data_IF_666744907881
#
_entry.id   IF_666744907881
#
_cell.length_a   1.000
_cell.length_b   1.000
_cell.length_c   1.000
_cell.angle_alpha   90.00
_cell.angle_beta   90.00
_cell.angle_gamma   90.00
#
_symmetry.space_group_name_H-M   'P 1'
#
loop_
_entity.id
_entity.type
_entity.pdbx_description
1 polymer ?
#
# COMPACT_ATOMS: atom_id res chain seq x y z
N UNK A 1 22.68 -23.68 7.55
CA UNK A 1 21.35 -22.77 7.24
C UNK A 1 21.33 -21.58 7.53
N UNK A 2 21.85 -20.78 6.79
CA UNK A 2 21.66 -18.88 7.49
C UNK A 2 19.78 -18.68 7.27
N UNK A 3 19.79 -18.41 8.50
CA UNK A 3 18.48 -17.56 8.39
C UNK A 3 18.46 -16.83 7.90
N UNK A 4 17.34 -16.37 6.48
CA UNK A 4 17.91 -14.87 6.04
C UNK A 4 16.67 -14.04 7.47
N UNK A 5 17.52 -13.26 8.18
CA UNK A 5 16.63 -12.06 8.97
C UNK A 5 16.43 -10.83 7.43
N UNK A 6 15.09 -11.45 6.56
CA UNK A 6 14.77 -10.25 6.05
C UNK A 6 14.53 -9.20 6.94
N UNK A 7 15.45 -8.28 6.37
CA UNK A 7 15.23 -7.02 7.15
C UNK A 7 14.14 -5.71 6.12
N UNK A 8 13.21 -5.96 7.06
CA UNK A 8 12.57 -4.56 6.33
C UNK A 8 12.88 -3.15 5.59
N UNK A 9 12.25 -3.44 4.00
CA UNK A 9 12.70 -2.21 3.31
C UNK A 9 12.01 -1.22 3.34
N UNK A 10 12.35 0.37 3.88
CA UNK A 10 11.34 1.35 4.39
C UNK A 10 11.57 1.73 2.59
N UNK A 11 10.46 2.35 2.46
CA UNK A 11 10.18 2.70 1.19
C UNK A 11 8.78 4.27 0.91
N UNK A 12 8.80 4.82 0.60
CA UNK A 12 7.41 5.44 -0.63
C UNK A 12 7.02 5.18 -1.67
N UNK A 13 5.51 4.67 -1.65
CA UNK A 13 5.08 4.40 -2.79
C UNK A 13 4.47 5.56 -3.34
N UNK A 14 5.59 6.12 -4.44
CA UNK A 14 5.14 7.65 -5.48
C UNK A 14 3.57 6.79 -6.69
N UNK A 15 2.94 7.59 -6.70
CA UNK A 15 1.69 7.30 -8.14
C UNK A 15 2.61 7.60 -8.81
N UNK A 16 2.32 6.78 -10.19
CA UNK A 16 2.98 6.56 -11.65
C UNK A 16 2.78 8.63 -11.90
N UNK A 17 3.84 8.55 -12.74
CA UNK A 17 3.79 9.93 -13.27
C UNK A 17 3.26 10.91 -12.58
N UNK A 18 3.24 10.98 -11.13
CA UNK A 18 3.53 11.90 -10.11
C UNK A 18 4.31 12.16 -8.76
N UNK A 19 4.05 13.23 -8.35
CA UNK A 19 4.95 13.46 -7.08
C UNK A 19 4.25 13.33 -5.85
N UNK A 20 3.38 12.66 -5.82
CA UNK A 20 2.50 12.06 -4.95
C UNK A 20 2.79 10.72 -4.40
N UNK A 21 2.74 10.62 -2.74
CA UNK A 21 3.34 9.45 -1.84
C UNK A 21 2.07 9.09 -1.79
N UNK A 22 1.62 7.69 -1.65
CA UNK A 22 0.76 7.26 -0.87
C UNK A 22 0.65 7.56 0.73
N UNK A 23 0.28 7.78 1.44
CA UNK A 23 0.51 8.55 2.97
C UNK A 23 -0.61 8.43 4.20
N UNK A 24 -0.70 8.26 5.36
CA UNK A 24 -1.82 7.60 6.68
C UNK A 24 -1.66 9.85 6.09
N UNK A 25 -3.34 10.17 6.27
CA UNK A 25 -2.99 11.61 6.31
C UNK A 25 -2.83 12.12 7.63
N UNK A 26 -2.15 13.21 7.67
CA UNK A 26 -1.55 14.06 8.52
C UNK A 26 -0.82 13.05 9.84
N UNK A 27 -0.05 12.54 9.00
CA UNK A 27 0.41 10.92 10.18
C UNK A 27 -0.49 10.40 11.44
N UNK A 28 -1.60 10.16 10.73
CA UNK A 28 -2.75 9.68 11.96
C UNK A 28 -2.21 8.21 12.28
N UNK A 29 -2.05 7.97 13.32
CA UNK A 29 -1.88 6.26 14.03
C UNK A 29 -2.63 5.48 14.37
N UNK A 30 -4.31 5.63 14.35
CA UNK A 30 -5.60 4.80 14.77
C UNK A 30 -6.02 4.02 13.88
N UNK A 31 -6.47 2.97 14.21
CA UNK A 31 -7.02 2.14 13.23
C UNK A 31 -8.56 3.07 12.38
N UNK A 32 -8.25 2.92 10.99
CA UNK A 32 -9.90 3.54 10.55
C UNK A 32 -9.28 5.17 10.13
N UNK A 33 -7.70 5.06 10.57
CA UNK A 33 -6.46 6.56 9.40
C UNK A 33 -6.59 6.37 8.21
N UNK A 34 -7.61 7.32 7.75
CA UNK A 34 -7.42 7.47 6.32
C UNK A 34 -6.52 7.28 5.44
N UNK A 35 -5.69 6.93 4.46
CA UNK A 35 -4.82 6.43 3.90
C UNK A 35 -5.22 7.30 2.12
N UNK A 36 -4.68 8.31 1.39
CA UNK A 36 -4.56 9.55 0.69
C UNK A 36 -3.55 9.40 0.17
N UNK A 37 -3.22 10.30 -1.01
CA UNK A 37 -2.34 10.76 -1.65
C UNK A 37 -1.89 11.94 -1.15
N UNK A 38 -0.45 12.22 -1.00
CA UNK A 38 -0.15 14.00 -0.77
C UNK A 38 1.53 14.34 -1.26
N UNK A 39 1.96 15.45 -1.87
CA UNK A 39 3.10 15.37 -2.25
C UNK A 39 4.52 14.84 -1.58
N UNK A 40 5.56 13.91 -2.15
CA UNK A 40 6.71 13.48 -1.75
C UNK A 40 7.40 14.80 -1.01
N UNK A 41 7.19 14.79 0.28
CA UNK A 41 7.82 16.02 0.52
C UNK A 41 8.88 14.87 2.15
N UNK A 42 9.24 14.25 2.11
CA UNK A 42 10.16 13.06 2.76
C UNK A 42 9.02 13.03 4.80
N UNK A 43 7.78 13.35 4.38
CA UNK A 43 6.76 12.81 5.76
C UNK A 43 6.80 12.03 6.44
N UNK A 44 7.02 11.68 7.91
CA UNK A 44 6.36 10.57 8.25
C UNK A 44 5.47 9.47 8.24
N UNK A 45 4.35 10.18 7.33
CA UNK A 45 2.76 9.39 7.00
C UNK A 45 3.41 8.72 5.97
N UNK A 46 4.14 8.84 4.89
CA UNK A 46 4.29 9.03 3.69
C UNK A 46 5.51 7.50 3.68
N UNK A 47 5.85 7.03 4.82
CA UNK A 47 6.52 5.97 4.83
C UNK A 47 6.02 4.86 5.16
N UNK A 48 6.54 3.39 4.45
CA UNK A 48 5.81 2.15 4.55
C UNK A 48 7.42 1.26 4.76
N UNK A 49 7.35 0.22 5.59
CA UNK A 49 7.94 -0.98 5.50
C UNK A 49 7.31 -1.98 4.62
N UNK A 50 7.73 -2.53 4.03
CA UNK A 50 7.81 -3.85 2.85
C UNK A 50 8.03 -4.81 3.85
N UNK A 51 7.30 -5.45 4.93
CA UNK A 51 7.76 -7.07 5.38
C UNK A 51 6.83 -7.89 4.60
N UNK A 52 7.56 -9.17 4.90
CA UNK A 52 7.17 -10.51 4.23
C UNK A 52 5.90 -10.87 5.33
N UNK A 53 5.39 -11.48 4.81
CA UNK A 53 4.15 -12.43 5.57
C UNK A 53 3.82 -13.80 5.82
N UNK A 54 4.31 -14.44 4.36
CA UNK A 54 3.95 -15.82 4.04
C UNK A 54 4.22 -15.50 2.54
N UNK A 55 4.22 -17.21 1.87
CA UNK A 55 4.19 -17.82 0.66
C UNK A 55 3.13 -17.96 -0.04
N UNK A 56 2.50 -17.28 -0.72
CA UNK A 56 0.82 -18.18 -1.26
C UNK A 56 1.25 -19.11 -1.86
N UNK A 57 -0.11 -19.74 -2.16
CA UNK A 57 0.31 -21.71 -2.69
C UNK A 57 0.93 -21.26 -4.13
N UNK A 58 0.92 -20.24 -4.73
CA UNK A 58 1.59 -20.26 -6.09
C UNK A 58 3.27 -19.67 -5.77
N UNK A 59 3.98 -19.74 -4.93
CA UNK A 59 5.03 -19.24 -4.15
C UNK A 59 5.30 -17.77 -4.51
N UNK A 60 4.39 -16.86 -4.48
CA UNK A 60 4.54 -15.73 -4.52
C UNK A 60 4.41 -15.18 -2.82
N UNK A 61 5.40 -13.85 -2.77
CA UNK A 61 5.50 -13.54 -1.88
C UNK A 61 3.95 -12.90 -0.94
N UNK A 62 3.21 -12.67 -0.20
CA UNK A 62 2.24 -11.75 0.36
C UNK A 62 3.05 -10.85 1.47
N UNK A 63 2.76 -9.81 1.22
CA UNK A 63 3.50 -8.66 1.94
C UNK A 63 2.20 -7.55 3.01
N UNK A 64 2.61 -7.43 4.33
CA UNK A 64 2.25 -6.12 4.93
C UNK A 64 2.80 -4.94 4.46
N UNK A 65 1.94 -3.48 4.28
CA UNK A 65 2.85 -2.57 3.79
C UNK A 65 2.80 -2.00 5.32
N UNK A 66 3.59 -2.56 6.34
CA UNK A 66 3.63 -1.47 7.58
C UNK A 66 3.67 0.16 7.70
N UNK A 67 3.16 0.79 8.91
CA UNK A 67 3.69 1.97 8.56
C UNK A 67 4.59 2.51 9.54
N UNK A 68 5.41 3.21 8.86
CA UNK A 68 6.97 3.26 9.48
C UNK A 68 6.98 3.79 10.96
N UNK A 69 6.04 5.25 10.91
CA UNK A 69 5.87 5.74 12.21
C UNK A 69 5.05 5.25 13.07
N UNK A 70 4.06 4.27 12.70
CA UNK A 70 3.30 3.56 13.35
C UNK A 70 3.28 2.02 13.01
N UNK A 71 4.26 1.25 13.95
CA UNK A 71 4.92 0.12 13.07
C UNK A 71 3.78 -1.10 13.65
N UNK A 72 2.18 -0.70 14.68
CA UNK A 72 1.64 -1.44 15.00
C UNK A 72 0.84 -1.36 14.29
N UNK A 73 0.30 -0.79 12.56
CA UNK A 73 -0.51 0.00 11.51
C UNK A 73 0.12 -0.67 10.45
N UNK A 74 -1.01 -1.41 9.68
CA UNK A 74 -0.63 -1.67 8.20
C UNK A 74 -1.69 -1.15 7.15
N UNK A 75 -1.65 -0.74 6.31
CA UNK A 75 -2.26 -0.21 4.79
C UNK A 75 -3.20 -1.49 5.26
N UNK A 76 -4.25 -1.57 4.75
CA UNK A 76 -5.12 -2.40 4.73
C UNK A 76 -6.96 -1.53 3.71
N UNK A 77 -7.82 -2.42 3.56
CA UNK A 77 -9.02 -2.12 2.61
C UNK A 77 -9.74 -1.74 4.00
N UNK A 78 -10.52 -1.13 4.61
CA UNK A 78 -12.07 -0.85 5.25
C UNK A 78 -12.76 -1.62 5.28
N UNK A 79 -13.05 -2.17 6.65
CA UNK A 79 -13.82 -3.49 6.65
C UNK A 79 -13.29 -4.92 6.20
N UNK A 80 -12.31 -4.98 5.53
CA UNK A 80 -12.11 -6.40 4.33
C UNK A 80 -13.19 -6.35 3.49
N UNK A 81 -13.57 -5.03 2.67
CA UNK A 81 -14.75 -5.04 2.12
C UNK A 81 -13.87 -5.73 0.68
N UNK A 82 -14.41 -6.26 -0.04
CA UNK A 82 -14.40 -6.36 -1.55
C UNK A 82 -15.04 -5.72 -2.73
N UNK A 83 -15.56 -4.79 -2.41
CA UNK A 83 -16.20 -4.15 -3.34
C UNK A 83 -15.21 -2.97 -4.01
N UNK A 84 -15.59 -2.45 -5.37
CA UNK A 84 -15.14 -0.79 -5.94
C UNK A 84 -15.39 0.24 -4.89
N UNK A 85 -13.99 0.83 -4.66
CA UNK A 85 -14.58 1.93 -4.05
C UNK A 85 -14.17 2.06 -2.76
N UNK A 86 -14.35 1.05 -2.13
CA UNK A 86 -13.54 0.76 -0.73
C UNK A 86 -12.71 1.15 -0.59
N UNK A 87 -12.25 1.95 0.35
CA UNK A 87 -11.38 3.05 1.09
C UNK A 87 -10.44 1.78 1.23
N UNK A 88 -9.23 2.50 1.56
CA UNK A 88 -7.95 2.29 2.42
C UNK A 88 -7.69 3.21 3.48
N UNK A 89 -7.19 2.36 4.36
CA UNK A 89 -6.90 3.34 5.54
C UNK A 89 -5.70 2.30 6.69
N UNK A 90 -5.51 2.63 7.69
CA UNK A 90 -4.49 2.09 8.67
C UNK A 90 -5.34 1.00 9.33
N UNK A 91 -4.83 -0.29 9.65
CA UNK A 91 -5.83 -1.14 10.82
C UNK A 91 -4.39 -1.67 11.37
N UNK A 92 -4.30 -2.02 12.66
CA UNK A 92 -4.06 -3.50 13.25
C UNK A 92 -3.16 -4.23 12.27
N UNK A 93 -1.98 -4.11 11.81
CA UNK A 93 -1.44 -5.02 10.64
C UNK A 93 -2.35 -6.71 10.50
N UNK A 94 -2.61 -7.40 12.16
CA UNK A 94 -2.79 -8.90 12.39
C UNK A 94 -4.32 -8.83 12.49
N UNK A 95 -4.70 -10.23 11.29
CA UNK A 95 -6.24 -10.32 11.59
C UNK A 95 -6.91 -9.99 10.60
N UNK A 96 -6.60 -9.25 9.71
CA UNK A 96 -7.57 -8.64 8.73
C UNK A 96 -6.57 -9.14 7.57
N UNK A 97 -7.85 -9.48 6.58
CA UNK A 97 -7.90 -10.31 5.53
C UNK A 97 -7.59 -8.76 4.39
N UNK A 98 -7.85 -7.93 4.43
CA UNK A 98 -7.92 -6.52 3.66
C UNK A 98 -6.02 -5.81 4.14
N UNK A 99 -5.32 -6.71 4.66
CA UNK A 99 -4.33 -5.96 5.20
C UNK A 99 -3.19 -6.76 4.38
N UNK A 100 -3.66 -8.04 4.15
CA UNK A 100 -2.55 -8.55 2.93
C UNK A 100 -2.51 -8.12 1.67
N UNK A 101 -1.15 -8.05 0.93
CA UNK A 101 -0.74 -7.67 -0.70
C UNK A 101 -0.04 -8.20 -0.76
N UNK A 102 -0.36 -8.28 -2.45
CA UNK A 102 0.71 -8.83 -3.07
C UNK A 102 1.28 -7.89 -4.42
N UNK A 103 2.34 -7.87 -4.65
CA UNK A 103 2.89 -6.75 -5.24
C UNK A 103 3.35 -7.40 -6.55
N UNK A 104 2.90 -7.12 -7.82
CA UNK A 104 3.47 -7.32 -9.26
C UNK A 104 4.10 -6.21 -10.48
N UNK A 105 4.98 -6.68 -11.01
CA UNK A 105 5.72 -5.69 -11.73
C UNK A 105 5.21 -5.34 -13.19
N UNK A 106 4.39 -4.52 -13.22
CA UNK A 106 3.54 -3.99 -14.37
C UNK A 106 4.50 -3.68 -15.74
N UNK A 107 4.28 -4.30 -17.02
CA UNK A 107 5.11 -3.82 -18.54
C UNK A 107 5.76 -2.66 -18.60
N UNK A 108 5.23 -1.79 -18.16
CA UNK A 108 5.82 -0.29 -17.97
C UNK A 108 7.08 0.10 -16.82
N UNK A 109 7.05 -0.79 -15.70
CA UNK A 109 8.11 -1.11 -15.28
C UNK A 109 8.16 -0.29 -13.69
N UNK A 110 6.24 -0.58 -13.39
CA UNK A 110 6.16 -0.04 -12.11
C UNK A 110 5.27 -1.39 -11.11
N UNK A 111 4.94 -0.73 -9.91
CA UNK A 111 4.48 -2.02 -9.03
C UNK A 111 2.75 -1.95 -9.15
N UNK A 112 2.19 -2.91 -9.25
CA UNK A 112 0.79 -2.60 -8.85
C UNK A 112 0.94 -3.58 -7.56
N UNK A 113 -0.25 -3.23 -6.24
CA UNK A 113 -0.40 -3.58 -5.29
C UNK A 113 -1.69 -4.79 -5.11
N UNK A 114 -1.84 -5.81 -5.48
CA UNK A 114 -3.22 -5.95 -5.23
C UNK A 114 -3.66 -7.12 -3.78
N UNK A 115 -4.83 -6.41 -3.23
CA UNK A 115 -5.43 -6.52 -2.01
C UNK A 115 -5.81 -8.24 -2.15
N UNK A 116 -5.25 -9.33 -0.99
CA UNK A 116 -5.36 -11.06 -1.58
C UNK A 116 -6.79 -11.10 -1.16
N UNK A 117 -7.30 -10.51 -0.65
CA UNK A 117 -8.58 -10.37 -0.15
C UNK A 117 -9.91 -10.25 -0.79
N UNK A 118 -10.10 -9.45 -1.68
CA UNK A 118 -9.90 -8.69 -2.95
C UNK A 118 -10.46 -9.06 -4.46
N UNK A 119 -9.27 -9.38 -4.23
CA UNK A 119 -7.79 -9.37 -5.75
C UNK A 119 -7.88 -7.99 -6.47
N UNK A 120 -8.19 -6.75 -5.84
CA UNK A 120 -8.07 -5.40 -6.29
C UNK A 120 -7.14 -4.92 -6.05
N UNK A 121 -6.73 -3.39 -6.96
CA UNK A 121 -5.01 -3.00 -6.55
C UNK A 121 -5.77 -1.60 -5.92
N UNK A 122 -4.94 -1.58 -4.86
CA UNK A 122 -4.43 -0.01 -4.57
C UNK A 122 -4.35 0.84 -5.46
N UNK A 123 -5.19 1.77 -5.28
CA UNK A 123 -4.86 3.00 -6.31
C UNK A 123 -6.05 3.73 -5.35
N UNK A 124 -5.66 5.00 -6.62
CA UNK A 124 -6.05 6.51 -6.09
C UNK A 124 -7.39 6.99 -6.72
N UNK A 125 -8.41 7.26 -5.83
CA UNK A 125 -9.96 7.90 -6.01
C UNK A 125 -10.12 8.36 -7.65
N UNK A 126 -10.21 7.95 -8.47
CA UNK A 126 -10.57 8.60 -9.49
C UNK A 126 -9.40 8.96 -10.43
N UNK A 127 -8.20 8.65 -9.86
CA UNK A 127 -7.07 9.07 -10.49
C UNK A 127 -6.70 10.67 -10.25
N UNK A 128 -7.33 11.07 -9.40
CA UNK A 128 -7.36 12.50 -8.81
C UNK A 128 -5.87 12.99 -8.95
N UNK A 129 -5.14 14.15 -9.22
CA UNK A 129 -4.05 14.65 -9.16
C UNK A 129 -4.01 15.40 -8.01
N UNK A 130 -4.59 15.44 -6.92
CA UNK A 130 -5.32 16.64 -6.07
C UNK A 130 -4.43 15.58 -4.41
N UNK A 131 -3.73 16.40 -3.72
CA UNK A 131 -3.40 16.22 -2.75
C UNK A 131 -4.34 15.78 -1.97
N UNK A 132 -4.73 15.24 -1.10
CA UNK A 132 -5.54 14.50 -0.37
C UNK A 132 -6.84 13.71 -0.99
N UNK A 133 -6.58 13.50 -2.10
CA UNK A 133 -7.13 12.57 -2.65
C UNK A 133 -7.14 10.76 -1.98
N UNK A 134 -8.01 10.27 -2.12
CA UNK A 134 -8.13 9.08 -1.32
C UNK A 134 -8.02 8.06 -1.81
N UNK A 135 -7.03 7.14 -1.18
CA UNK A 135 -6.70 5.87 -1.37
C UNK A 135 -7.26 4.95 -1.29
N UNK A 136 -8.14 3.85 -2.45
CA UNK A 136 -9.32 2.55 -2.59
C UNK A 136 -8.34 1.34 -2.86
N UNK A 137 -9.34 0.90 -3.04
CA UNK A 137 -9.45 -0.29 -4.33
C UNK A 137 -10.43 -0.40 -5.22
N UNK A 138 -9.91 -1.27 -6.27
CA UNK A 138 -10.24 -1.06 -7.44
C UNK A 138 -10.47 -2.11 -8.34
N UNK A 139 -11.02 -3.12 -9.47
CA UNK A 139 -10.66 -3.65 -10.71
C UNK A 139 -9.30 -3.68 -11.28
N UNK A 140 -8.16 -4.03 -10.70
CA UNK A 140 -6.95 -4.33 -11.40
C UNK A 140 -7.39 -3.77 -12.71
N UNK A 141 -6.70 -3.20 -13.29
CA UNK A 141 -6.86 -2.50 -14.74
C UNK A 141 -5.14 -1.70 -14.90
N UNK A 142 -4.99 -1.96 -16.09
CA UNK A 142 -3.92 -0.65 -16.99
C UNK A 142 -4.25 0.63 -16.53
N UNK A 143 -4.58 0.87 -15.77
CA UNK A 143 -4.44 2.52 -14.70
C UNK A 143 -3.25 2.74 -14.47
N UNK A 144 -2.86 4.25 -14.61
CA UNK A 144 -1.73 5.15 -14.15
C UNK A 144 -1.67 5.18 -12.50
N UNK A 145 -3.08 5.72 -12.75
CA UNK A 145 -3.51 5.31 -10.80
C UNK A 145 -3.46 4.33 -10.11
N UNK A 146 -3.37 3.42 -10.36
CA UNK A 146 -3.22 1.80 -9.56
C UNK A 146 -1.77 1.58 -9.83
N UNK A 147 -0.43 2.18 -10.41
CA UNK A 147 1.17 2.14 -10.54
C UNK A 147 1.55 2.48 -9.79
N UNK A 148 2.24 2.06 -9.26
CA UNK A 148 3.36 3.19 -8.20
C UNK A 148 4.93 2.25 -8.26
N UNK A 149 5.45 3.60 -8.36
CA UNK A 149 7.03 3.55 -8.03
C UNK A 149 6.98 3.51 -6.43
N UNK A 150 7.83 2.03 -6.15
CA UNK A 150 8.21 1.86 -4.90
C UNK A 150 9.68 2.01 -4.94
N UNK A 151 9.90 3.26 -3.81
CA UNK A 151 11.11 4.02 -4.00
C UNK A 151 12.02 3.69 -2.39
N UNK A 152 12.67 2.84 -2.56
CA UNK A 152 13.39 2.20 -1.23
C UNK A 152 14.05 3.90 -0.66
N UNK A 153 14.36 3.92 0.56
CA UNK A 153 14.54 5.22 1.75
C UNK A 153 15.46 4.28 2.51
N UNK A 154 16.91 4.74 2.57
CA UNK A 154 17.61 5.24 3.52
C UNK A 154 16.62 5.18 5.09
#
# INVERSE_FOLDING_TARGET
>A
MASVTEGSTRVYLARKNTTKCLESANNAGHDGARVQQWQCQDQPGAYWLLNFHHWDTDGWPVLFLQHSAHPDKCLAIGNNSTANGANAELRTCQGQPGAYWKGFNTHDGFTAYQNMNSLKCLEIFNGSPNNGAVAQQWTCADQDWAKWNTVAKG
#
